data_IF_176483486597
#
_entry.id   IF_176483486597
#
_cell.length_a   1.000
_cell.length_b   1.000
_cell.length_c   1.000
_cell.angle_alpha   90.00
_cell.angle_beta   90.00
_cell.angle_gamma   90.00
#
_symmetry.space_group_name_H-M   'P 1'
#
loop_
_entity.id
_entity.type
_entity.pdbx_description
1 polymer ?
#
# COMPACT_ATOMS: atom_id res chain seq x y z
N UNK A 1 15.45 23.53 80.57
CA UNK A 1 15.04 24.58 79.16
C UNK A 1 16.03 24.33 77.98
N UNK A 2 16.59 23.46 78.13
CA UNK A 2 17.34 23.16 76.46
C UNK A 2 17.09 21.95 75.59
N UNK A 3 16.44 20.98 75.70
CA UNK A 3 15.50 20.48 75.06
C UNK A 3 13.86 20.33 74.56
N UNK A 4 13.02 21.85 75.24
CA UNK A 4 11.64 22.24 74.79
C UNK A 4 12.30 22.81 73.53
N UNK A 5 13.17 23.73 73.31
CA UNK A 5 13.53 24.22 72.16
C UNK A 5 13.93 23.50 70.43
N UNK A 6 15.21 22.35 70.95
CA UNK A 6 15.03 21.67 69.71
C UNK A 6 13.66 21.18 69.23
N UNK A 7 12.76 20.70 69.95
CA UNK A 7 11.75 20.06 69.76
C UNK A 7 10.93 21.09 68.26
N UNK A 8 10.53 21.90 69.66
CA UNK A 8 10.02 23.10 68.55
C UNK A 8 10.44 23.67 67.29
N UNK A 9 11.89 23.82 66.68
CA UNK A 9 12.25 24.42 65.64
C UNK A 9 12.26 22.74 64.77
N UNK A 10 12.16 21.57 64.95
CA UNK A 10 12.05 20.03 64.17
C UNK A 10 11.14 20.44 63.92
N UNK A 11 9.90 20.86 64.45
CA UNK A 11 8.20 20.71 64.13
C UNK A 11 8.17 22.06 63.16
N UNK A 12 8.80 22.93 63.14
CA UNK A 12 8.25 24.05 62.27
C UNK A 12 9.03 24.08 61.09
N UNK A 13 10.38 23.29 60.87
CA UNK A 13 10.94 22.48 59.92
C UNK A 13 10.32 21.36 59.14
N UNK A 14 9.52 20.74 59.97
CA UNK A 14 8.62 19.34 59.03
C UNK A 14 7.55 19.82 58.51
N UNK A 15 6.98 20.99 59.30
CA UNK A 15 5.83 22.26 58.96
C UNK A 15 6.06 22.71 57.33
N UNK A 16 7.21 23.57 57.52
CA UNK A 16 7.85 24.26 56.39
C UNK A 16 7.92 23.01 55.25
N UNK A 17 8.69 22.35 55.45
CA UNK A 17 8.84 21.09 54.36
C UNK A 17 7.55 20.54 53.72
N UNK A 18 7.02 20.52 54.58
CA UNK A 18 5.47 19.83 54.26
C UNK A 18 4.18 20.81 53.51
N UNK A 19 5.05 22.35 53.72
CA UNK A 19 3.97 23.00 53.33
C UNK A 19 4.89 23.00 51.57
N UNK A 20 6.21 22.93 51.42
CA UNK A 20 6.78 23.26 50.17
C UNK A 20 6.68 21.88 49.53
N UNK A 21 5.95 20.38 49.90
CA UNK A 21 5.80 19.52 48.93
C UNK A 21 4.54 19.41 48.51
N UNK A 22 3.46 20.36 49.13
CA UNK A 22 2.14 20.95 48.64
C UNK A 22 1.82 21.80 47.40
N UNK A 23 2.81 22.01 46.75
CA UNK A 23 2.81 22.92 45.72
C UNK A 23 3.46 22.60 44.28
N UNK A 24 4.18 21.27 44.39
CA UNK A 24 4.87 20.66 43.31
C UNK A 24 3.57 19.25 42.54
N UNK A 25 2.10 20.12 42.89
CA UNK A 25 1.26 19.07 41.68
C UNK A 25 0.61 20.21 40.73
N UNK A 26 1.86 20.68 40.03
CA UNK A 26 1.61 21.37 38.35
C UNK A 26 0.82 20.26 37.67
N UNK A 27 -0.73 20.60 37.87
CA UNK A 27 -1.76 19.70 36.66
C UNK A 27 -1.17 20.15 35.28
N UNK A 28 -0.41 19.09 34.97
CA UNK A 28 0.26 19.44 33.35
C UNK A 28 -1.40 18.84 32.66
N UNK A 29 -1.92 20.48 32.61
CA UNK A 29 -3.03 20.25 31.48
C UNK A 29 -2.32 19.87 30.27
N UNK A 30 -2.33 18.64 30.20
CA UNK A 30 -2.31 18.11 28.49
C UNK A 30 -3.63 18.59 28.15
N UNK A 31 -3.38 19.82 27.27
CA UNK A 31 -3.94 20.33 26.32
C UNK A 31 -4.33 19.43 25.44
N UNK A 32 -6.09 18.40 25.20
CA UNK A 32 -6.59 17.69 24.51
C UNK A 32 -5.49 18.18 22.72
N UNK A 33 -4.73 17.77 22.42
CA UNK A 33 -4.59 17.59 20.91
C UNK A 33 -5.24 16.98 20.49
N UNK A 34 -6.19 18.02 19.93
CA UNK A 34 -7.45 17.95 18.73
C UNK A 34 -7.08 18.19 17.66
N UNK A 35 -6.52 16.77 17.50
CA UNK A 35 -5.40 16.42 15.81
C UNK A 35 -6.64 17.31 14.93
N UNK A 36 -6.15 18.28 14.30
CA UNK A 36 -6.86 18.89 13.70
C UNK A 36 -7.28 18.02 12.43
N UNK A 37 -8.61 17.59 12.22
CA UNK A 37 -9.36 16.85 11.67
C UNK A 37 -9.40 17.74 9.84
N UNK A 38 -8.46 17.32 9.23
CA UNK A 38 -8.56 17.40 8.14
C UNK A 38 -9.65 17.12 6.93
N UNK A 39 -10.28 17.68 6.19
CA UNK A 39 -11.46 17.11 5.32
C UNK A 39 -11.28 16.35 4.24
N UNK A 40 -10.10 16.11 3.37
CA UNK A 40 -9.49 15.14 3.02
C UNK A 40 -8.74 14.10 3.54
N UNK A 41 -9.13 13.81 5.28
CA UNK A 41 -8.70 12.43 5.80
C UNK A 41 -9.82 12.08 5.88
N UNK A 42 -11.18 12.50 5.94
CA UNK A 42 -12.47 11.68 5.84
C UNK A 42 -12.63 11.67 4.02
N UNK A 43 -12.73 12.66 3.19
CA UNK A 43 -13.40 12.44 2.15
C UNK A 43 -12.64 11.35 1.47
N UNK A 44 -11.08 11.74 1.17
CA UNK A 44 -10.00 10.63 0.46
C UNK A 44 -9.69 9.09 0.58
N UNK A 45 -9.30 8.96 2.04
CA UNK A 45 -9.11 7.97 2.99
C UNK A 45 -10.35 6.74 2.34
N UNK A 46 -11.86 7.27 1.86
CA UNK A 46 -12.51 6.07 1.57
C UNK A 46 -12.91 5.43 0.53
N UNK A 47 -11.67 6.02 -0.42
CA UNK A 47 -11.34 5.36 -1.63
C UNK A 47 -9.81 5.19 -1.91
N UNK A 48 -9.15 5.52 -1.24
CA UNK A 48 -7.67 6.14 -1.72
C UNK A 48 -6.66 6.08 -0.10
N UNK A 49 -5.43 4.98 -0.16
CA UNK A 49 -4.97 5.36 0.64
C UNK A 49 -4.03 6.59 1.10
N UNK A 50 -4.04 7.54 1.79
CA UNK A 50 -3.55 8.54 2.13
C UNK A 50 -2.42 8.80 1.55
N UNK A 51 -1.69 7.67 1.83
CA UNK A 51 0.16 7.95 1.18
C UNK A 51 0.05 7.52 -0.17
N UNK A 52 -1.01 7.27 -1.06
CA UNK A 52 -1.14 7.23 -2.65
C UNK A 52 -1.48 8.65 -2.91
N UNK A 53 -2.67 9.77 -2.10
CA UNK A 53 -2.85 10.77 -2.35
C UNK A 53 -1.88 11.64 -2.24
N UNK A 54 -0.57 11.39 -1.37
CA UNK A 54 0.05 12.39 -1.24
C UNK A 54 2.04 12.16 -1.53
N UNK A 55 1.43 11.02 -2.60
CA UNK A 55 2.32 10.10 -3.07
C UNK A 55 3.42 10.84 -3.95
N UNK A 56 2.75 11.95 -4.52
CA UNK A 56 3.49 12.80 -5.38
C UNK A 56 3.42 14.53 -4.67
N UNK A 57 4.45 15.36 -5.00
CA UNK A 57 4.08 16.93 -4.67
C UNK A 57 3.99 17.16 -5.97
N UNK A 58 2.87 18.35 -5.64
CA UNK A 58 2.07 19.17 -6.84
C UNK A 58 2.03 20.43 -6.65
N UNK A 59 1.75 21.37 -7.51
CA UNK A 59 2.07 22.76 -7.60
C UNK A 59 0.42 22.80 -7.01
N UNK A 60 0.32 24.22 -6.46
CA UNK A 60 -1.19 24.65 -6.00
C UNK A 60 -2.40 24.15 -7.11
N UNK A 61 -2.07 24.46 -8.60
CA UNK A 61 -3.09 24.58 -9.39
C UNK A 61 -3.44 23.12 -9.89
N UNK A 62 -1.96 22.21 -9.82
CA UNK A 62 -2.56 20.90 -10.05
C UNK A 62 -2.89 20.32 -9.00
N UNK A 63 -3.10 20.53 -7.83
CA UNK A 63 -3.89 19.94 -6.82
C UNK A 63 -5.51 20.31 -6.69
N UNK A 64 -5.53 21.92 -7.39
CA UNK A 64 -6.99 21.59 -7.71
C UNK A 64 -7.60 20.83 -8.90
N UNK A 65 -7.00 20.56 -10.03
CA UNK A 65 -6.84 20.52 -11.03
C UNK A 65 -7.20 18.74 -10.38
N UNK A 66 -6.42 18.12 -9.48
CA UNK A 66 -6.57 17.15 -9.27
C UNK A 66 -8.09 16.83 -8.19
N UNK A 67 -8.38 17.32 -7.58
CA UNK A 67 -9.75 17.60 -6.50
C UNK A 67 -11.04 17.87 -7.28
N UNK A 68 -10.84 18.46 -8.50
CA UNK A 68 -11.91 18.85 -9.46
C UNK A 68 -11.81 17.29 -10.20
N UNK A 69 -11.12 16.84 -10.53
CA UNK A 69 -11.21 15.67 -11.01
C UNK A 69 -11.84 14.14 -10.62
N UNK A 70 -12.01 14.31 -9.03
CA UNK A 70 -12.41 13.62 -8.16
C UNK A 70 -13.88 14.19 -7.62
N UNK A 71 -13.58 15.30 -7.70
CA UNK A 71 -14.80 15.39 -7.72
C UNK A 71 -16.31 15.38 -9.17
N UNK A 72 -15.72 15.78 -10.30
CA UNK A 72 -16.34 15.07 -11.63
C UNK A 72 -16.99 13.62 -11.84
N UNK A 73 -15.63 12.78 -11.18
CA UNK A 73 -16.26 11.59 -10.68
C UNK A 73 -16.75 10.97 -9.69
N UNK A 74 -17.06 11.63 -8.58
CA UNK A 74 -18.24 11.76 -7.89
C UNK A 74 -18.39 13.31 -7.36
N UNK A 75 -19.83 13.38 -7.81
CA UNK A 75 -20.29 15.08 -7.64
C UNK A 75 -20.75 15.27 -6.24
N UNK A 76 -22.00 14.26 -5.76
CA UNK A 76 -21.97 14.04 -4.47
C UNK A 76 -21.75 13.58 -3.74
N UNK A 77 -19.83 13.58 -3.35
CA UNK A 77 -19.23 13.09 -2.45
C UNK A 77 -18.25 14.38 -1.78
N UNK A 78 -17.83 14.83 -2.84
CA UNK A 78 -17.20 16.03 -2.80
C UNK A 78 -18.08 17.36 -3.34
N UNK A 79 -18.53 18.27 -1.95
CA UNK A 79 -18.98 19.81 -3.51
C UNK A 79 -17.78 20.72 -3.56
N UNK A 80 -18.70 21.61 -4.67
CA UNK A 80 -17.17 23.16 -4.89
C UNK A 80 -16.30 23.14 -3.46
N UNK A 81 -17.51 23.94 -2.80
CA UNK A 81 -16.63 24.15 -1.86
C UNK A 81 -16.16 23.55 -1.16
N UNK A 82 -15.76 22.09 -0.46
CA UNK A 82 -15.72 21.37 0.17
C UNK A 82 -13.91 20.87 -0.83
N UNK A 83 -14.40 21.07 -2.30
CA UNK A 83 -12.98 21.04 -2.99
C UNK A 83 -11.89 22.27 -2.71
N UNK A 84 -12.43 23.09 -2.54
CA UNK A 84 -11.85 24.63 -2.31
C UNK A 84 -10.80 24.42 -0.90
N UNK A 85 -11.86 23.71 0.02
CA UNK A 85 -11.83 23.48 1.06
C UNK A 85 -10.20 22.86 1.67
N UNK A 86 -10.29 21.50 0.70
CA UNK A 86 -9.25 20.39 0.67
C UNK A 86 -7.94 20.89 -0.12
N UNK A 87 -8.18 21.61 -0.33
CA UNK A 87 -7.09 22.30 -1.46
C UNK A 87 -6.13 23.06 -0.84
N UNK A 88 -6.82 23.91 -0.01
CA UNK A 88 -6.21 25.39 1.27
C UNK A 88 -5.67 24.31 2.44
N UNK A 89 -6.50 23.26 2.57
CA UNK A 89 -6.15 22.24 3.66
C UNK A 89 -4.61 21.73 3.32
N UNK A 90 -4.53 21.30 2.51
CA UNK A 90 -3.24 20.49 1.49
C UNK A 90 -2.04 21.36 1.71
N UNK A 91 -2.70 22.94 0.69
CA UNK A 91 -1.91 23.77 0.29
C UNK A 91 -1.00 24.75 1.21
N UNK A 92 -1.67 25.14 2.48
CA UNK A 92 -1.42 25.64 3.80
C UNK A 92 -0.60 25.02 4.67
N UNK A 93 -0.79 23.36 4.43
CA UNK A 93 -0.49 22.85 5.64
C UNK A 93 0.61 21.55 5.12
N UNK A 94 0.54 21.42 4.07
CA UNK A 94 1.78 20.12 3.84
C UNK A 94 2.82 20.57 2.72
N UNK A 95 3.84 21.52 3.34
CA UNK A 95 4.87 22.21 1.84
C UNK A 95 5.63 20.75 1.68
N UNK A 96 5.97 19.58 2.20
CA UNK A 96 6.24 18.03 1.81
C UNK A 96 5.65 17.83 0.20
N UNK A 97 4.48 18.28 0.33
CA UNK A 97 3.31 17.79 -1.10
C UNK A 97 3.15 18.45 -1.78
N UNK A 98 3.77 20.04 -1.48
CA UNK A 98 3.35 21.42 -2.38
C UNK A 98 5.39 21.91 -3.01
N UNK A 99 4.84 20.95 -4.62
CA UNK A 99 6.39 21.44 -5.18
C UNK A 99 6.17 20.84 -6.83
N UNK A 100 7.03 21.14 -7.17
CA UNK A 100 6.67 20.37 -9.15
C UNK A 100 7.80 19.21 -9.15
N UNK A 101 7.33 18.11 -9.27
CA UNK A 101 8.32 16.69 -9.54
C UNK A 101 9.51 17.53 -10.41
N UNK A 102 10.86 16.89 -10.03
CA UNK A 102 11.80 16.57 -10.35
C UNK A 102 11.88 16.07 -12.12
N UNK A 103 12.00 16.36 -13.19
CA UNK A 103 12.14 16.71 -14.43
C UNK A 103 11.85 14.88 -14.87
N UNK A 104 10.74 14.44 -15.48
CA UNK A 104 10.28 12.90 -15.93
C UNK A 104 12.09 11.97 -15.94
N UNK A 105 12.37 11.11 -15.06
CA UNK A 105 13.59 10.63 -15.53
C UNK A 105 13.18 9.74 -16.51
N UNK A 106 14.72 9.87 -17.54
CA UNK A 106 14.29 8.99 -18.88
C UNK A 106 14.97 7.82 -18.34
N UNK A 107 14.94 6.95 -19.11
CA UNK A 107 14.95 5.19 -18.46
C UNK A 107 15.92 4.50 -19.82
N UNK A 108 16.59 4.05 -20.23
CA UNK A 108 16.97 3.47 -21.44
C UNK A 108 16.76 1.86 -21.39
N UNK A 109 16.47 1.57 -19.85
CA UNK A 109 16.22 -0.07 -19.67
C UNK A 109 14.91 0.00 -19.23
N UNK A 110 13.89 -0.82 -19.69
CA UNK A 110 12.66 -1.21 -19.65
C UNK A 110 11.97 -1.68 -18.44
N UNK A 111 12.24 -2.06 -17.97
CA UNK A 111 12.21 -2.91 -16.66
C UNK A 111 12.45 -1.74 -15.46
N UNK A 112 13.20 -1.24 -15.47
CA UNK A 112 13.18 0.23 -14.72
C UNK A 112 11.97 1.38 -14.95
N UNK A 113 12.41 1.32 -16.36
CA UNK A 113 10.50 2.28 -16.42
C UNK A 113 9.68 1.71 -16.42
N UNK A 114 9.43 -0.19 -16.14
CA UNK A 114 8.31 -0.14 -15.47
C UNK A 114 7.66 0.08 -14.24
N UNK A 115 9.25 -0.24 -13.45
CA UNK A 115 8.70 0.12 -11.85
C UNK A 115 8.78 1.00 -11.63
N UNK A 116 9.08 2.41 -11.99
CA UNK A 116 9.20 4.27 -11.84
C UNK A 116 7.88 4.48 -12.39
N UNK A 117 6.75 4.04 -13.57
CA UNK A 117 5.64 4.39 -14.26
C UNK A 117 4.45 3.37 -13.79
N UNK A 118 4.66 1.66 -13.39
CA UNK A 118 3.70 1.06 -13.34
C UNK A 118 3.43 0.86 -11.95
N UNK A 119 4.66 0.39 -10.90
CA UNK A 119 4.43 0.47 -9.70
C UNK A 119 3.87 0.96 -7.85
N UNK A 120 4.21 2.55 -8.36
CA UNK A 120 4.37 3.44 -8.06
C UNK A 120 2.99 3.52 -7.34
N UNK A 121 1.53 3.58 -7.88
CA UNK A 121 0.27 4.15 -7.89
C UNK A 121 -0.31 2.84 -7.30
N UNK A 122 0.25 1.06 -7.90
CA UNK A 122 -1.04 0.41 -8.00
C UNK A 122 -0.20 -1.05 -7.70
N UNK A 123 -0.62 -2.13 -6.98
CA UNK A 123 0.39 -3.32 -6.56
C UNK A 123 0.45 -4.10 -8.39
N UNK A 124 1.61 -4.66 -8.58
CA UNK A 124 1.81 -5.29 -9.63
C UNK A 124 1.04 -6.73 -9.92
N UNK A 125 -0.02 -7.33 -8.88
CA UNK A 125 -0.67 -8.03 -9.34
C UNK A 125 -2.03 -7.49 -10.42
N UNK A 126 -2.06 -6.35 -10.53
CA UNK A 126 -2.79 -6.30 -11.64
C UNK A 126 -2.52 -6.50 -13.28
N UNK A 127 -0.83 -6.62 -13.35
CA UNK A 127 -0.46 -7.11 -14.47
C UNK A 127 -0.24 -8.48 -14.56
N UNK A 128 0.48 -9.11 -13.63
CA UNK A 128 0.41 -10.43 -13.20
C UNK A 128 -0.72 -11.14 -13.18
N UNK A 129 -2.28 -10.68 -12.75
CA UNK A 129 -3.43 -11.16 -13.41
C UNK A 129 -4.19 -11.50 -14.71
N UNK A 130 -3.46 -9.76 -15.34
CA UNK A 130 -3.94 -9.88 -17.10
C UNK A 130 -3.44 -10.64 -17.80
N UNK A 131 -4.51 -11.14 -18.62
CA UNK A 131 -3.29 -11.76 -19.94
C UNK A 131 -3.99 -11.12 -21.01
N UNK A 132 -3.46 -10.17 -21.57
CA UNK A 132 -3.55 -9.03 -23.00
C UNK A 132 -2.64 -9.05 -23.81
N UNK A 133 -3.34 -8.98 -25.48
CA UNK A 133 -2.21 -8.75 -26.70
C UNK A 133 -1.45 -7.57 -26.44
N UNK A 134 -0.26 -7.15 -27.25
CA UNK A 134 0.31 -5.68 -26.88
C UNK A 134 -1.00 -5.07 -27.08
N UNK A 135 -1.74 -4.88 -28.04
CA UNK A 135 -2.72 -4.07 -28.48
C UNK A 135 -3.34 -3.69 -27.33
N UNK A 136 -3.76 -4.36 -26.15
CA UNK A 136 -4.67 -4.10 -25.40
C UNK A 136 -3.79 -3.82 -24.00
N UNK A 137 -2.44 -4.13 -24.16
CA UNK A 137 -1.50 -3.23 -23.18
C UNK A 137 -1.37 -1.88 -23.94
N UNK A 138 -1.16 -1.63 -24.57
CA UNK A 138 -0.67 0.04 -25.32
C UNK A 138 -2.32 0.78 -24.79
N UNK A 139 -3.70 0.46 -25.10
CA UNK A 139 -4.88 0.50 -24.82
C UNK A 139 -4.64 1.14 -23.51
N UNK A 140 -4.24 0.01 -22.28
CA UNK A 140 -3.58 -0.08 -20.65
C UNK A 140 -2.75 1.39 -20.59
N UNK A 141 -1.92 1.25 -20.88
CA UNK A 141 -1.20 2.48 -20.65
C UNK A 141 -1.28 3.64 -21.51
N UNK A 142 -1.85 3.71 -22.04
CA UNK A 142 -2.24 5.27 -23.01
C UNK A 142 -3.53 5.25 -21.84
N UNK A 143 -4.18 4.57 -21.84
CA UNK A 143 -5.27 5.10 -20.16
C UNK A 143 -4.70 5.26 -18.80
N UNK A 144 -3.42 4.58 -18.68
CA UNK A 144 -3.04 5.07 -17.38
C UNK A 144 -2.28 6.50 -17.49
N UNK A 145 -1.51 6.56 -18.90
CA UNK A 145 -1.44 8.28 -19.01
C UNK A 145 -2.02 9.03 -18.97
N UNK A 146 -2.89 8.72 -19.73
CA UNK A 146 -4.18 9.85 -19.62
C UNK A 146 -4.56 10.03 -17.91
N UNK A 147 -4.90 9.35 -17.00
CA UNK A 147 -4.68 9.29 -16.05
C UNK A 147 -4.25 10.05 -14.80
N UNK A 148 -3.02 9.60 -15.08
CA UNK A 148 -1.82 10.05 -14.58
C UNK A 148 -0.62 11.02 -15.52
N UNK A 149 -0.91 12.34 -16.15
CA UNK A 149 -0.21 12.76 -17.47
C UNK A 149 1.14 12.85 -17.21
N UNK A 150 1.47 13.13 -15.85
CA UNK A 150 2.81 14.03 -14.88
C UNK A 150 3.54 12.60 -14.91
N UNK A 151 2.97 11.33 -14.63
CA UNK A 151 4.01 10.10 -14.24
C UNK A 151 4.81 9.52 -15.91
N UNK A 152 4.37 9.65 -16.89
CA UNK A 152 4.58 9.39 -18.07
C UNK A 152 4.90 10.02 -19.45
N UNK A 153 6.18 9.84 -19.79
CA UNK A 153 6.77 10.43 -21.09
C UNK A 153 5.84 9.96 -21.93
N UNK A 154 5.25 10.42 -23.67
CA UNK A 154 4.87 10.33 -24.57
C UNK A 154 5.70 8.88 -25.26
N UNK A 155 7.43 9.01 -25.16
CA UNK A 155 8.28 7.96 -26.07
C UNK A 155 8.36 6.59 -24.71
N UNK A 156 7.80 7.20 -23.72
CA UNK A 156 7.43 5.79 -22.33
C UNK A 156 6.43 4.61 -23.23
N UNK A 157 5.34 5.14 -23.80
CA UNK A 157 4.21 4.56 -24.16
C UNK A 157 4.32 3.47 -25.17
N UNK A 158 5.79 3.47 -26.19
CA UNK A 158 5.79 2.18 -26.63
C UNK A 158 6.33 1.21 -26.34
N UNK A 159 7.69 1.73 -25.25
CA UNK A 159 8.55 0.96 -24.46
C UNK A 159 8.06 0.18 -23.64
N UNK A 160 7.43 0.54 -22.86
CA UNK A 160 5.95 -0.20 -21.88
C UNK A 160 5.38 -1.20 -22.38
N UNK A 161 4.75 -0.71 -24.06
CA UNK A 161 3.51 -1.51 -24.63
C UNK A 161 4.54 -3.23 -24.63
N UNK A 162 5.74 -2.59 -25.30
CA UNK A 162 6.55 -3.72 -25.71
C UNK A 162 6.86 -4.94 -25.07
N UNK A 163 7.53 -4.12 -23.64
CA UNK A 163 7.85 -4.88 -22.52
C UNK A 163 6.67 -5.86 -21.70
N UNK A 164 5.78 -4.94 -21.54
CA UNK A 164 4.15 -6.02 -21.07
C UNK A 164 4.00 -6.99 -22.16
N UNK A 165 4.20 -6.54 -22.91
CA UNK A 165 3.92 -8.09 -24.27
C UNK A 165 4.66 -9.18 -24.61
N UNK A 166 6.11 -8.44 -24.01
CA UNK A 166 7.15 -9.69 -24.15
C UNK A 166 7.12 -10.40 -22.81
N UNK A 167 7.08 -9.63 -22.06
CA UNK A 167 7.73 -9.92 -20.10
C UNK A 167 6.37 -10.45 -19.50
N UNK A 168 5.19 -9.72 -19.95
CA UNK A 168 3.89 -10.11 -19.04
C UNK A 168 4.13 -11.59 -18.89
N UNK A 169 4.67 -12.36 -19.75
CA UNK A 169 4.09 -13.68 -19.39
C UNK A 169 5.29 -14.28 -18.29
N UNK A 170 6.86 -13.74 -18.58
CA UNK A 170 7.65 -14.20 -17.43
C UNK A 170 7.81 -13.49 -16.01
N UNK A 171 6.87 -12.36 -16.07
CA UNK A 171 6.64 -11.70 -14.38
C UNK A 171 5.75 -12.65 -13.85
N UNK A 172 4.12 -13.18 -14.43
CA UNK A 172 3.57 -14.39 -13.96
C UNK A 172 4.51 -15.44 -13.40
N UNK A 173 5.17 -16.02 -14.40
CA UNK A 173 5.65 -17.35 -13.74
C UNK A 173 6.85 -16.91 -12.72
N UNK A 174 8.10 -15.92 -13.10
CA UNK A 174 8.35 -15.70 -11.99
C UNK A 174 7.99 -15.40 -10.63
N UNK A 175 6.88 -14.76 -10.44
CA UNK A 175 6.05 -14.26 -9.07
C UNK A 175 5.22 -15.45 -8.80
N UNK A 176 4.98 -16.94 -9.59
CA UNK A 176 4.55 -17.76 -9.21
C UNK A 176 5.63 -18.70 -8.61
N UNK A 177 6.73 -18.90 -9.17
CA UNK A 177 8.08 -19.35 -8.64
C UNK A 177 8.25 -18.70 -7.26
N UNK A 178 8.43 -17.09 -6.68
CA UNK A 178 8.38 -17.12 -5.51
C UNK A 178 7.26 -17.06 -4.62
N UNK A 179 5.95 -17.25 -4.92
CA UNK A 179 5.17 -17.78 -4.16
C UNK A 179 5.36 -19.20 -4.11
N UNK A 180 5.27 -20.07 -4.73
CA UNK A 180 6.10 -21.09 -4.39
C UNK A 180 7.71 -21.88 -3.22
N UNK A 181 8.24 -20.99 -3.31
CA UNK A 181 9.63 -20.73 -2.59
C UNK A 181 9.44 -20.46 -1.36
N UNK A 182 8.29 -19.17 -1.11
CA UNK A 182 8.11 -18.49 -0.15
C UNK A 182 6.86 -19.24 0.68
N UNK A 183 5.91 -20.04 0.00
CA UNK A 183 5.03 -20.67 1.01
C UNK A 183 4.67 -21.84 0.89
N UNK A 184 4.81 -22.42 -0.20
CA UNK A 184 4.62 -23.86 -0.28
C UNK A 184 5.86 -24.58 -0.20
N UNK A 185 7.05 -24.36 -0.34
CA UNK A 185 8.20 -24.40 0.10
C UNK A 185 9.19 -24.21 1.62
N UNK A 186 8.37 -23.71 2.29
CA UNK A 186 8.39 -23.16 3.83
C UNK A 186 8.75 -24.44 4.83
N UNK A 187 7.61 -25.32 4.49
CA UNK A 187 7.02 -26.60 5.86
C UNK A 187 7.81 -28.07 4.89
N UNK A 188 7.69 -27.77 3.59
CA UNK A 188 7.75 -29.55 3.37
C UNK A 188 9.22 -28.98 1.88
N UNK A 189 9.38 -30.36 1.36
CA UNK A 189 10.49 -30.51 -0.12
C UNK A 189 9.10 -29.65 -0.99
N UNK A 190 10.19 -29.73 -2.18
CA UNK A 190 9.61 -29.25 -3.81
C UNK A 190 8.83 -31.15 -4.22
N UNK A 191 9.59 -32.31 -3.93
CA UNK A 191 9.23 -32.94 -4.43
C UNK A 191 7.85 -33.80 -4.03
N UNK A 192 7.61 -33.83 -3.01
CA UNK A 192 6.11 -33.78 -2.54
C UNK A 192 4.81 -33.03 -3.83
N UNK A 193 5.23 -31.91 -4.28
CA UNK A 193 4.63 -31.20 -5.10
C UNK A 193 4.88 -31.49 -6.82
N UNK A 194 6.12 -31.84 -6.72
CA UNK A 194 6.64 -31.59 -8.57
C UNK A 194 6.44 -33.18 -9.08
N UNK A 195 6.38 -34.32 -8.30
CA UNK A 195 5.99 -36.14 -8.32
C UNK A 195 4.32 -35.92 -8.40
N UNK A 196 3.56 -35.15 -8.45
CA UNK A 196 2.44 -35.31 -7.93
C UNK A 196 1.40 -35.04 -9.35
N UNK A 197 0.76 -35.54 -9.72
CA UNK A 197 -0.54 -35.35 -11.06
C UNK A 197 -1.76 -35.44 -10.85
N UNK A 198 -1.99 -34.19 -10.81
CA UNK A 198 -3.29 -34.04 -10.73
C UNK A 198 -4.54 -33.21 -11.57
N UNK A 199 -5.69 -33.05 -11.20
CA UNK A 199 -6.87 -32.45 -12.49
C UNK A 199 -6.44 -30.61 -11.84
N UNK A 200 -6.98 -29.91 -12.66
CA UNK A 200 -7.34 -28.59 -12.15
C UNK A 200 -7.79 -28.17 -10.50
N UNK A 201 -9.38 -28.82 -10.49
CA UNK A 201 -10.20 -29.47 -9.24
C UNK A 201 -9.25 -30.23 -8.18
N UNK A 202 -8.54 -30.97 -8.60
CA UNK A 202 -7.58 -31.91 -7.38
C UNK A 202 -6.35 -30.86 -6.99
N UNK A 203 -6.00 -29.60 -7.58
CA UNK A 203 -4.65 -29.19 -7.28
C UNK A 203 -5.73 -27.75 -6.16
N UNK A 204 -6.67 -27.23 -6.72
CA UNK A 204 -7.09 -26.36 -6.42
C UNK A 204 -7.88 -27.10 -4.61
N UNK A 205 -8.19 -28.07 -4.46
CA UNK A 205 -8.57 -28.67 -3.47
C UNK A 205 -7.03 -28.94 -2.65
N UNK A 206 -5.99 -29.39 -2.94
CA UNK A 206 -4.74 -29.22 -2.27
C UNK A 206 -4.07 -28.32 -1.60
N UNK A 207 -4.66 -27.31 -2.24
CA UNK A 207 -3.93 -25.93 -1.92
C UNK A 207 -4.85 -25.42 -0.62
N UNK A 208 -6.25 -25.28 -0.95
CA UNK A 208 -7.29 -25.40 0.24
C UNK A 208 -6.62 -25.52 1.06
N UNK A 209 -6.62 -27.29 1.61
CA UNK A 209 -6.53 -27.86 2.27
C UNK A 209 -5.16 -27.41 2.93
N UNK A 210 -3.94 -26.80 2.00
CA UNK A 210 -2.89 -26.65 2.91
C UNK A 210 -3.13 -24.99 3.34
N UNK A 211 -3.95 -23.99 2.99
CA UNK A 211 -4.18 -23.02 3.15
C UNK A 211 -4.66 -22.99 4.86
N UNK A 212 -5.82 -24.27 4.73
CA UNK A 212 -6.70 -24.08 5.99
C UNK A 212 -5.79 -24.42 6.98
N UNK A 213 -4.87 -26.16 6.76
CA UNK A 213 -4.00 -26.28 7.67
C UNK A 213 -3.08 -25.32 8.17
N UNK A 214 -2.43 -24.42 7.40
CA UNK A 214 -1.61 -23.15 7.61
C UNK A 214 -2.46 -22.46 8.27
N UNK A 215 -3.83 -21.85 8.38
CA UNK A 215 -4.38 -21.46 9.20
C UNK A 215 -4.33 -21.84 10.85
N UNK A 216 -5.17 -23.07 11.10
CA UNK A 216 -5.26 -24.15 12.02
C UNK A 216 -4.08 -24.15 12.93
N UNK A 217 -2.57 -24.30 12.12
CA UNK A 217 -1.43 -24.24 12.29
C UNK A 217 -0.70 -23.37 13.78
N UNK A 218 -1.00 -22.34 12.37
CA UNK A 218 0.24 -21.08 12.84
C UNK A 218 -1.05 -19.65 12.68
N UNK A 219 -2.25 -19.92 12.67
CA UNK A 219 -3.08 -18.66 13.17
C UNK A 219 -3.22 -17.67 11.92
N UNK A 220 -2.23 -17.63 10.86
CA UNK A 220 -2.04 -16.87 9.99
C UNK A 220 -2.49 -17.22 8.22
N UNK A 221 -3.16 -15.99 7.57
CA UNK A 221 -3.25 -16.08 6.54
C UNK A 221 -2.41 -16.75 5.60
N UNK A 222 -2.03 -17.76 5.24
CA UNK A 222 -0.85 -18.03 4.44
C UNK A 222 -1.07 -17.61 2.92
N UNK A 223 -2.15 -17.67 2.03
CA UNK A 223 -2.37 -17.32 0.92
C UNK A 223 -3.97 -15.91 0.57
N UNK A 224 -3.13 -15.02 -0.29
CA UNK A 224 -4.61 -13.88 -0.47
C UNK A 224 -4.98 -14.84 -1.93
N UNK A 225 -6.43 -14.38 -1.80
CA UNK A 225 -7.59 -14.96 -3.19
C UNK A 225 -6.57 -14.74 -4.31
N UNK A 226 -6.04 -14.05 -5.00
CA UNK A 226 -5.07 -13.85 -6.00
C UNK A 226 -3.83 -14.56 -6.20
N UNK A 227 -2.97 -14.89 -4.41
CA UNK A 227 -2.11 -15.91 -4.85
C UNK A 227 -2.32 -17.27 -4.98
N UNK A 228 -3.67 -17.34 -4.52
CA UNK A 228 -3.89 -19.15 -4.66
C UNK A 228 -4.36 -18.91 -6.09
N UNK A 229 -5.02 -18.51 -6.66
CA UNK A 229 -5.37 -18.95 -8.47
C UNK A 229 -3.77 -18.98 -9.34
N UNK A 230 -3.02 -17.71 -8.67
CA UNK A 230 -1.60 -17.76 -9.13
C UNK A 230 -0.74 -19.02 -9.17
N UNK A 231 -0.70 -19.87 -7.97
CA UNK A 231 -0.41 -20.77 -7.63
C UNK A 231 -0.87 -22.23 -8.71
N UNK A 232 -2.16 -22.01 -8.33
CA UNK A 232 -2.95 -23.05 -8.77
C UNK A 232 -2.76 -23.05 -10.48
N UNK A 233 -2.95 -21.90 -10.56
CA UNK A 233 -2.42 -21.83 -12.43
C UNK A 233 -1.08 -22.81 -13.05
N UNK A 234 -0.20 -22.73 -11.74
CA UNK A 234 1.12 -22.96 -12.04
C UNK A 234 1.47 -24.53 -12.09
N UNK A 235 0.52 -24.92 -10.88
CA UNK A 235 0.43 -26.42 -10.49
C UNK A 235 -0.08 -27.00 -11.78
N UNK A 236 -1.37 -26.55 -12.29
CA UNK A 236 -1.99 -27.38 -13.30
C UNK A 236 -0.89 -27.24 -14.77
N UNK A 237 -0.24 -25.90 -15.11
CA UNK A 237 0.58 -25.45 -15.98
C UNK A 237 1.34 -26.86 -15.88
N UNK A 238 2.29 -27.02 -15.26
CA UNK A 238 3.46 -27.72 -14.64
C UNK A 238 3.30 -29.01 -14.29
N UNK A 239 1.92 -29.29 -13.55
CA UNK A 239 1.83 -30.80 -12.88
C UNK A 239 0.18 -31.26 -13.42
N UNK A 240 -0.14 -30.72 -14.07
CA UNK A 240 -2.13 -31.20 -14.70
C UNK A 240 -1.87 -32.58 -15.03
N UNK A 241 -2.85 -33.82 -15.34
CA UNK A 241 -3.19 -34.61 -16.31
C UNK A 241 -3.90 -33.85 -17.16
N UNK A 242 -3.08 -34.02 -18.39
CA UNK A 242 -3.62 -33.35 -19.88
C UNK A 242 -5.14 -34.70 -20.02
N UNK A 243 -6.60 -33.92 -19.86
CA UNK A 243 -7.71 -34.45 -20.70
C UNK A 243 -7.59 -34.97 -21.98
N UNK A 244 -7.13 -36.22 -22.21
CA UNK A 244 -7.24 -36.98 -23.56
C UNK A 244 -6.15 -37.54 -23.41
N UNK A 245 -6.02 -39.04 -22.60
CA UNK A 245 -5.40 -40.18 -23.35
C UNK A 245 -5.75 -41.46 -22.48
N UNK A 246 -6.71 -41.97 -23.08
CA UNK A 246 -7.09 -43.38 -22.84
C UNK A 246 -8.57 -43.35 -23.67
#
# INVERSE_FOLDING_TARGET
MRYVLLSGVMLLIYLLLSQSQAEEQETEKVLPVTKRQFLYESKCSKCHTLGRVFADPKTPDEWRACVDRMREKSPLWITPEEGEQIVGEIVNTREDVVGSFPHKKRYDDAKLLFIDRCTECHSPDRIVLARKTRNDWKKTVLRMQKKSPSSFLDEDIPILTDYLAERGGLIRDDHAAEIMVTKCLVCHDAARILLERKSRTDWEKTVSDMQDYARKTFLKDWFLSNEFTIIVDLLEKTQGIESGGY
#
